data_IF_791489109810
#
_entry.id   IF_791489109810
#
_cell.length_a   1.000
_cell.length_b   1.000
_cell.length_c   1.000
_cell.angle_alpha   90.00
_cell.angle_beta   90.00
_cell.angle_gamma   90.00
#
_symmetry.space_group_name_H-M   'P 1'
#
loop_
_entity.id
_entity.type
_entity.pdbx_description
1 polymer ?
#
# COMPACT_ATOMS: atom_id res chain seq x y z
N UNK A 1 -17.96 -7.51 9.76
CA UNK A 1 -16.66 -7.19 9.99
C UNK A 1 -15.99 -6.17 9.36
N UNK A 2 -15.30 -4.88 9.67
CA UNK A 2 -14.46 -4.06 9.44
C UNK A 2 -13.09 -4.15 9.49
N UNK A 3 -11.93 -3.21 8.54
CA UNK A 3 -10.88 -3.29 8.62
C UNK A 3 -10.23 -2.10 8.46
N UNK A 4 -10.24 -0.64 9.03
CA UNK A 4 -9.79 0.46 8.79
C UNK A 4 -8.27 0.74 8.86
N UNK A 5 -7.56 1.82 8.61
CA UNK A 5 -6.31 1.56 8.88
C UNK A 5 -5.96 2.95 9.15
N UNK A 6 -4.72 3.84 9.48
CA UNK A 6 -4.31 4.33 10.27
C UNK A 6 -4.21 5.84 9.68
N UNK A 7 -4.42 5.67 8.15
CA UNK A 7 -4.55 6.73 7.23
C UNK A 7 -6.36 7.84 7.20
N UNK A 8 -7.48 6.81 7.87
CA UNK A 8 -8.41 7.53 8.20
C UNK A 8 -8.26 8.91 8.69
N UNK A 9 -7.19 9.50 9.54
CA UNK A 9 -7.15 10.50 10.18
C UNK A 9 -7.04 11.58 8.68
N UNK A 10 -7.33 11.17 7.80
CA UNK A 10 -7.01 11.90 6.74
C UNK A 10 -8.09 11.74 5.38
N UNK A 11 -9.04 11.28 5.90
CA UNK A 11 -10.01 10.48 4.80
C UNK A 11 -9.72 9.79 3.59
N UNK A 12 -8.47 8.59 3.74
CA UNK A 12 -7.92 7.99 3.13
C UNK A 12 -7.48 6.23 3.31
N UNK A 13 -8.32 6.24 4.49
CA UNK A 13 -7.92 4.20 4.63
C UNK A 13 -8.78 4.01 3.64
N UNK A 14 -8.36 2.52 3.56
CA UNK A 14 -9.09 1.31 2.32
C UNK A 14 -9.54 0.35 3.61
N UNK A 15 -11.09 0.44 3.50
CA UNK A 15 -11.32 -0.21 4.79
C UNK A 15 -12.12 -1.34 3.66
N UNK A 16 -11.96 -2.87 4.38
CA UNK A 16 -12.22 -4.27 3.96
C UNK A 16 -13.61 -3.86 4.62
N UNK A 17 -14.81 -4.43 4.05
CA UNK A 17 -16.33 -4.90 5.43
C UNK A 17 -16.61 -6.01 4.59
N UNK A 18 -17.18 -6.99 5.58
CA UNK A 18 -17.88 -8.32 5.21
C UNK A 18 -19.12 -8.32 6.23
N UNK A 19 -20.37 -8.79 5.48
CA UNK A 19 -21.52 -8.69 6.23
C UNK A 19 -20.91 -10.39 6.94
N UNK A 20 -21.83 -10.41 8.00
CA UNK A 20 -22.57 -12.28 8.29
C UNK A 20 -23.72 -12.46 7.51
N UNK A 21 -24.14 -13.42 6.67
CA UNK A 21 -25.22 -13.54 6.31
C UNK A 21 -25.81 -14.04 7.09
N UNK A 22 -27.20 -14.19 7.19
CA UNK A 22 -28.24 -13.66 6.93
C UNK A 22 -29.61 -12.33 7.57
N UNK A 23 -29.44 -11.34 7.03
CA UNK A 23 -29.88 -10.15 7.73
C UNK A 23 -29.42 -9.53 9.39
N UNK A 24 -29.02 -8.64 9.56
CA UNK A 24 -29.50 -7.36 8.65
C UNK A 24 -28.10 -6.72 7.92
N UNK A 25 -28.69 -6.37 6.75
CA UNK A 25 -27.66 -5.67 5.85
C UNK A 25 -26.90 -4.70 6.71
N UNK A 26 -25.52 -4.51 5.95
CA UNK A 26 -25.00 -3.32 7.15
C UNK A 26 -25.80 -1.93 6.66
N UNK A 27 -26.68 -1.41 7.56
CA UNK A 27 -27.08 -0.11 7.84
C UNK A 27 -26.53 0.71 6.42
N UNK A 28 -27.08 1.70 5.97
CA UNK A 28 -26.44 2.65 5.00
C UNK A 28 -25.89 3.68 6.42
N UNK A 29 -26.48 4.06 7.14
CA UNK A 29 -25.71 4.80 8.45
C UNK A 29 -24.39 4.51 8.54
N UNK A 30 -24.50 2.98 8.86
CA UNK A 30 -22.87 2.21 9.37
C UNK A 30 -22.15 2.77 8.08
N UNK A 31 -22.25 2.28 6.48
CA UNK A 31 -21.65 2.79 5.73
C UNK A 31 -21.09 3.59 5.32
N UNK A 32 -21.91 4.76 5.83
CA UNK A 32 -21.58 6.31 5.22
C UNK A 32 -20.60 6.12 6.65
N UNK A 33 -20.86 5.77 7.99
CA UNK A 33 -19.43 6.28 8.81
C UNK A 33 -18.29 5.22 8.35
N UNK A 34 -18.31 4.10 7.83
CA UNK A 34 -16.88 3.56 7.16
C UNK A 34 -16.57 4.69 6.22
N UNK A 35 -17.58 4.83 5.07
CA UNK A 35 -17.46 5.60 4.02
C UNK A 35 -16.38 6.80 4.14
N UNK A 36 -16.49 7.76 5.63
CA UNK A 36 -16.33 9.20 6.26
C UNK A 36 -14.57 8.84 6.32
N UNK A 37 -13.85 7.32 6.55
CA UNK A 37 -12.56 7.30 6.75
C UNK A 37 -11.65 6.71 5.07
N UNK A 38 -12.89 7.45 4.43
CA UNK A 38 -12.04 6.95 2.89
C UNK A 38 -12.81 5.95 2.38
N UNK A 39 -11.91 4.95 1.27
CA UNK A 39 -13.42 4.04 0.54
C UNK A 39 -13.25 2.88 1.59
N UNK A 40 -14.20 1.78 1.14
CA UNK A 40 -14.93 1.05 1.86
C UNK A 40 -14.90 -0.19 0.36
N UNK A 41 -14.34 -0.95 0.67
CA UNK A 41 -14.61 -2.30 0.05
C UNK A 41 -15.19 -3.54 0.51
N UNK A 42 -16.39 -3.99 -0.48
CA UNK A 42 -17.09 -5.19 0.64
C UNK A 42 -16.65 -6.71 -0.20
N UNK A 43 -16.21 -7.30 0.80
CA UNK A 43 -15.77 -8.70 0.56
C UNK A 43 -16.52 -10.24 0.68
N UNK A 44 -15.95 -10.89 0.65
CA UNK A 44 -17.55 -11.89 0.58
C UNK A 44 -17.90 -13.10 1.84
N UNK A 45 -16.32 -12.67 2.97
CA UNK A 45 -16.68 -13.64 4.14
C UNK A 45 -15.28 -12.68 5.04
N UNK A 46 -15.33 -12.89 6.60
CA UNK A 46 -14.85 -12.45 7.70
C UNK A 46 -13.27 -12.77 7.06
N UNK A 47 -12.55 -13.75 6.36
CA UNK A 47 -11.45 -14.19 6.22
C UNK A 47 -10.98 -13.29 5.14
N UNK A 48 -11.42 -12.63 4.04
CA UNK A 48 -11.01 -12.04 2.98
C UNK A 48 -11.10 -10.72 3.92
N UNK A 49 -11.51 -10.34 4.81
CA UNK A 49 -11.48 -8.80 5.63
C UNK A 49 -10.23 -9.29 6.36
N UNK A 50 -9.75 -10.28 7.11
CA UNK A 50 -8.11 -10.33 7.40
C UNK A 50 -6.87 -10.43 6.29
N UNK A 51 -7.62 -10.85 5.74
CA UNK A 51 -7.09 -10.61 4.85
C UNK A 51 -6.41 -9.56 4.16
N UNK A 52 -7.77 -8.63 3.73
CA UNK A 52 -6.66 -7.33 3.59
C UNK A 52 -6.02 -6.58 4.46
N UNK A 53 -5.44 -7.20 5.67
CA UNK A 53 -3.78 -6.33 6.41
C UNK A 53 -2.90 -6.38 5.09
N UNK A 54 -3.03 -7.29 4.26
CA UNK A 54 -1.93 -7.63 3.44
C UNK A 54 -1.91 -6.22 2.71
N UNK A 55 -3.47 -5.69 2.37
CA UNK A 55 -3.26 -4.65 1.25
C UNK A 55 -3.55 -2.80 2.14
N UNK A 56 -4.31 -2.99 2.99
CA UNK A 56 -4.70 -2.01 3.70
C UNK A 56 -3.80 -1.55 4.84
N UNK A 57 -3.04 -2.62 5.73
CA UNK A 57 -2.62 -2.13 7.30
C UNK A 57 -1.35 -2.09 7.39
N UNK A 58 -0.97 -3.40 7.23
CA UNK A 58 0.51 -3.68 7.11
C UNK A 58 0.93 -3.08 5.96
N UNK A 59 0.39 -2.79 4.77
CA UNK A 59 0.93 -2.09 3.42
C UNK A 59 1.33 -1.10 3.79
N UNK A 60 0.56 -0.19 4.80
CA UNK A 60 1.36 1.54 5.33
C UNK A 60 2.86 1.66 6.06
N UNK A 61 2.99 0.11 6.81
CA UNK A 61 4.74 -0.07 7.43
C UNK A 61 5.16 -0.43 6.02
N UNK A 62 4.50 -1.65 5.65
CA UNK A 62 6.21 -1.50 4.72
C UNK A 62 6.43 -0.64 3.39
N UNK A 63 5.43 0.40 3.11
CA UNK A 63 5.70 1.51 2.17
C UNK A 63 6.39 2.25 2.81
N UNK A 64 6.05 2.19 4.28
CA UNK A 64 7.18 3.16 5.17
C UNK A 64 8.53 3.15 5.08
N UNK A 65 8.71 1.83 5.26
CA UNK A 65 10.23 1.19 4.87
C UNK A 65 10.78 1.23 3.62
N UNK A 66 9.86 1.11 2.94
CA UNK A 66 10.27 1.31 1.22
C UNK A 66 10.77 3.11 1.28
N UNK A 67 9.75 3.89 1.58
CA UNK A 67 9.80 5.32 1.94
C UNK A 67 11.27 6.07 2.66
N UNK A 68 11.04 4.94 3.74
CA UNK A 68 13.01 5.42 4.67
C UNK A 68 14.39 4.90 4.07
N UNK A 69 13.86 3.78 3.49
CA UNK A 69 14.89 3.10 2.14
C UNK A 69 15.31 4.73 1.32
N UNK A 70 14.37 5.09 0.72
CA UNK A 70 14.64 5.93 -0.47
C UNK A 70 15.71 6.91 0.21
N UNK A 71 15.06 7.52 1.12
CA UNK A 71 15.92 8.80 1.85
C UNK A 71 17.00 8.26 2.59
N UNK A 72 17.38 7.25 2.81
CA UNK A 72 18.63 7.24 3.17
C UNK A 72 19.54 6.90 2.59
N UNK A 73 18.81 6.09 0.95
CA UNK A 73 19.41 5.88 -0.31
C UNK A 73 20.16 7.34 -0.62
N UNK A 74 19.62 8.54 -0.68
CA UNK A 74 19.64 9.56 -1.59
C UNK A 74 20.98 10.30 -0.51
N UNK A 75 20.68 10.32 0.84
CA UNK A 75 21.71 10.28 1.79
C UNK A 75 22.95 10.25 1.26
N UNK A 76 23.26 8.89 1.37
CA UNK A 76 24.07 8.10 0.86
C UNK A 76 24.62 8.49 -0.92
N UNK A 77 24.01 8.83 -1.40
CA UNK A 77 24.47 9.41 -2.64
C UNK A 77 24.53 11.09 -2.92
N UNK A 78 24.30 11.72 -1.46
CA UNK A 78 25.25 13.01 -1.22
C UNK A 78 24.12 13.63 -1.15
N UNK A 79 22.62 13.82 -1.11
CA UNK A 79 21.72 14.89 -0.19
C UNK A 79 21.34 14.66 1.05
N UNK A 80 21.41 15.92 1.70
CA UNK A 80 21.39 16.53 2.72
C UNK A 80 19.65 15.53 3.36
N UNK A 81 19.93 15.11 4.58
CA UNK A 81 18.50 14.58 4.94
C UNK A 81 16.89 15.19 4.69
N UNK A 82 17.26 16.66 4.67
CA UNK A 82 15.84 17.35 4.33
C UNK A 82 15.41 17.39 3.51
N UNK A 83 16.48 17.50 1.81
CA UNK A 83 16.11 17.53 0.67
C UNK A 83 15.60 16.18 0.35
N UNK A 84 16.87 14.94 0.75
CA UNK A 84 16.02 14.00 0.18
C UNK A 84 14.89 13.20 1.21
N UNK A 85 14.56 14.11 1.78
CA UNK A 85 13.18 13.23 2.62
C UNK A 85 12.18 14.27 1.40
N UNK A 86 12.20 15.47 1.46
CA UNK A 86 11.20 16.17 0.40
C UNK A 86 11.06 15.23 -0.59
N UNK A 87 11.87 14.98 -1.39
CA UNK A 87 11.97 14.17 -2.53
C UNK A 87 11.04 13.07 -2.64
N UNK A 88 11.19 12.51 -1.41
CA UNK A 88 10.29 10.82 -1.56
C UNK A 88 8.89 11.34 -1.19
N UNK A 89 8.68 12.28 -0.20
CA UNK A 89 7.01 12.44 -0.04
C UNK A 89 6.51 12.78 -1.21
N UNK A 90 7.41 13.64 -2.10
CA UNK A 90 6.42 14.27 -3.40
C UNK A 90 6.49 13.07 -4.39
N UNK A 91 7.30 12.40 -3.93
CA UNK A 91 7.54 10.92 -4.91
C UNK A 91 6.74 9.82 -4.83
N UNK A 92 5.89 9.98 -3.35
CA UNK A 92 4.77 8.96 -3.41
C UNK A 92 3.65 9.48 -3.23
N UNK A 93 3.56 11.05 -3.44
CA UNK A 93 2.04 11.68 -3.82
C UNK A 93 1.98 11.69 -4.95
N UNK A 94 2.99 11.67 -5.61
CA UNK A 94 2.71 11.79 -7.30
C UNK A 94 2.87 10.37 -7.84
N UNK A 95 2.92 8.83 -7.06
CA UNK A 95 3.07 7.69 -7.29
C UNK A 95 1.56 7.05 -7.04
N UNK A 96 1.17 7.88 -5.96
CA UNK A 96 -0.70 7.49 -5.65
C UNK A 96 -1.29 7.98 -6.73
N UNK A 97 -1.02 9.47 -7.29
CA UNK A 97 -1.77 9.50 -8.16
C UNK A 97 -1.65 8.94 -9.67
N UNK A 98 -0.66 8.73 -9.78
CA UNK A 98 -0.05 7.60 -10.95
C UNK A 98 -1.31 6.15 -11.20
N UNK A 99 -1.13 5.62 -9.78
CA UNK A 99 -1.88 4.28 -9.28
C UNK A 99 -3.47 4.73 -9.55
N UNK A 100 -4.14 6.25 -9.02
CA UNK A 100 -5.68 6.24 -9.42
C UNK A 100 -5.82 6.02 -11.40
N UNK A 101 -4.91 6.35 -11.96
CA UNK A 101 -5.06 6.05 -13.52
C UNK A 101 -4.39 5.12 -14.12
N UNK A 102 -3.55 4.63 -13.43
CA UNK A 102 -2.46 3.21 -14.39
C UNK A 102 -2.05 1.62 -13.53
N UNK A 103 -2.08 0.49 -13.95
CA UNK A 103 -1.80 -0.27 -13.04
C UNK A 103 0.04 -0.27 -13.57
N UNK A 104 0.52 -0.64 -11.65
CA UNK A 104 1.84 -0.70 -11.41
C UNK A 104 2.74 -1.23 -12.64
N UNK A 105 2.30 -2.11 -13.67
CA UNK A 105 3.13 -2.30 -14.52
C UNK A 105 3.27 -1.57 -15.54
N UNK A 106 2.28 -0.67 -16.08
CA UNK A 106 2.11 0.37 -17.01
C UNK A 106 3.15 1.69 -16.35
N UNK A 107 2.52 2.05 -15.12
CA UNK A 107 3.84 3.18 -14.45
C UNK A 107 5.25 2.56 -14.70
N UNK A 108 5.53 1.72 -14.28
CA UNK A 108 7.14 1.28 -14.66
C UNK A 108 7.60 1.03 -15.81
N UNK A 109 6.69 0.80 -16.90
CA UNK A 109 7.11 0.85 -18.51
C UNK A 109 7.01 2.44 -18.62
N UNK A 110 6.36 2.96 -18.39
CA UNK A 110 6.47 4.60 -18.81
C UNK A 110 7.88 5.46 -18.34
N UNK A 111 8.23 4.84 -17.26
CA UNK A 111 9.38 5.35 -16.12
C UNK A 111 10.61 4.80 -17.26
N UNK A 112 10.78 3.60 -17.60
CA UNK A 112 11.90 2.41 -18.06
C UNK A 112 12.29 2.92 -19.28
N UNK A 113 13.60 3.34 -19.41
CA UNK A 113 13.88 3.72 -21.14
C UNK A 113 15.14 2.43 -21.17
N UNK A 114 15.66 1.84 -22.45
CA UNK A 114 16.73 1.19 -22.57
C UNK A 114 17.91 1.56 -22.68
N UNK A 115 18.25 0.68 -21.97
CA UNK A 115 19.53 1.11 -20.95
C UNK A 115 19.80 1.99 -19.84
N UNK A 116 18.57 2.62 -19.50
CA UNK A 116 18.47 3.93 -18.70
C UNK A 116 18.38 3.65 -17.51
N UNK A 117 18.84 4.28 -16.55
CA UNK A 117 19.16 4.09 -15.12
C UNK A 117 18.12 3.65 -13.96
N UNK A 118 16.78 3.74 -14.48
CA UNK A 118 15.97 3.08 -13.90
C UNK A 118 15.70 1.13 -13.72
N UNK A 119 15.81 1.02 -14.96
CA UNK A 119 15.98 -0.46 -15.36
C UNK A 119 17.31 -1.38 -14.91
N UNK A 120 18.33 -0.55 -14.32
CA UNK A 120 19.97 -1.06 -13.71
C UNK A 120 19.04 -1.39 -12.22
N UNK A 121 18.64 -0.09 -11.75
CA UNK A 121 17.99 -0.44 -10.57
C UNK A 121 17.04 -1.26 -9.88
N UNK A 122 15.28 -1.42 -11.49
CA UNK A 122 14.80 -2.41 -10.97
C UNK A 122 15.78 -3.82 -11.10
N UNK A 123 16.72 -4.19 -11.92
CA UNK A 123 17.40 -5.12 -12.19
C UNK A 123 18.00 -5.92 -10.91
N UNK A 124 18.54 -4.74 -10.06
CA UNK A 124 18.84 -5.29 -8.56
C UNK A 124 17.55 -5.63 -7.58
N UNK A 125 17.07 -4.96 -7.83
CA UNK A 125 15.59 -5.12 -6.66
C UNK A 125 15.00 -6.61 -7.19
N UNK A 126 14.83 -6.98 -8.52
CA UNK A 126 14.29 -8.04 -8.78
C UNK A 126 15.48 -9.29 -8.20
N UNK A 127 16.71 -8.98 -8.57
CA UNK A 127 17.47 -10.08 -7.91
C UNK A 127 17.54 -9.94 -6.52
N UNK A 128 17.00 -9.22 -5.88
CA UNK A 128 17.23 -9.30 -4.56
C UNK A 128 15.80 -9.99 -4.10
N UNK A 129 15.01 -9.97 -4.81
CA UNK A 129 13.82 -10.90 -4.73
C UNK A 129 12.82 -10.24 -3.62
N UNK A 130 12.27 -8.75 -3.90
CA UNK A 130 11.90 -7.88 -3.58
C UNK A 130 10.33 -8.34 -3.67
N UNK A 131 9.68 -8.47 -4.73
CA UNK A 131 8.50 -8.90 -5.03
C UNK A 131 8.61 -10.21 -4.17
N UNK A 132 9.04 -11.05 -4.48
CA UNK A 132 9.16 -12.30 -3.04
C UNK A 132 9.21 -12.08 -1.76
N UNK A 133 10.05 -11.10 -1.33
CA UNK A 133 9.74 -10.53 -0.18
C UNK A 133 8.29 -10.23 0.51
N UNK A 134 7.88 -9.21 -0.54
CA UNK A 134 6.71 -8.52 0.12
C UNK A 134 5.69 -9.29 0.03
N UNK A 135 5.55 -10.57 -1.05
CA UNK A 135 4.69 -11.46 -0.62
C UNK A 135 4.69 -12.20 0.45
N UNK A 136 5.66 -12.88 0.85
CA UNK A 136 5.78 -13.60 2.09
C UNK A 136 5.39 -12.69 3.03
N UNK A 137 6.19 -11.57 3.31
CA UNK A 137 5.76 -10.64 4.65
C UNK A 137 4.04 -10.14 4.75
N UNK A 138 3.62 -10.11 3.76
CA UNK A 138 1.75 -10.20 3.47
C UNK A 138 1.45 -11.14 4.11
N UNK A 139 1.87 -12.57 3.19
CA UNK A 139 1.26 -13.93 3.82
C UNK A 139 1.30 -14.07 5.66
N UNK A 140 2.49 -13.71 6.17
CA UNK A 140 3.02 -13.98 7.44
C UNK A 140 2.01 -12.87 7.86
N UNK A 141 1.70 -11.72 7.45
CA UNK A 141 0.85 -10.91 8.18
C UNK A 141 -0.45 -11.45 8.52
N UNK A 142 -0.62 -11.84 7.07
CA UNK A 142 -2.54 -12.55 7.62
C UNK A 142 -2.80 -13.52 7.96
N UNK A 143 -1.54 -14.48 7.87
CA UNK A 143 -1.60 -15.74 8.89
C UNK A 143 -1.59 -15.23 10.37
N UNK A 144 -1.14 -14.88 10.56
CA UNK A 144 -0.97 -14.24 12.25
C UNK A 144 -2.37 -13.12 12.90
N UNK A 145 -3.32 -12.83 11.81
CA UNK A 145 -4.52 -12.34 12.03
C UNK A 145 -5.68 -14.01 12.40
N UNK A 146 -5.38 -15.31 12.14
CA UNK A 146 -6.09 -16.47 12.49
C UNK A 146 -5.43 -17.40 13.99
N UNK A 147 -4.39 -16.72 14.14
CA UNK A 147 -3.41 -16.93 15.28
C UNK A 147 -3.63 -16.46 16.96
#
# INVERSE_FOLDING_TARGET
>A
KCMPNIASKFALSSTAVCEKSVAPSISEKALSIIESFGNCVRVGNEEQVDASIATNGSALAFLSLVASSLKDAGIREGLNARDSLELVEMSFKGFAKLLEKERPEVIMEQICTPKGATIEGLSVLEKRGVRGAFIEACHESVKKMHL
#
